data_IF_932189856284
#
_entry.id   IF_932189856284
#
_cell.length_a   1.000
_cell.length_b   1.000
_cell.length_c   1.000
_cell.angle_alpha   90.00
_cell.angle_beta   90.00
_cell.angle_gamma   90.00
#
_symmetry.space_group_name_H-M   'P 1'
#
loop_
_entity.id
_entity.type
_entity.pdbx_description
1 polymer ?
#
# COMPACT_ATOMS: atom_id res chain seq x y z
N UNK A 1 -22.43 21.33 13.44
CA UNK A 1 -23.56 20.63 12.85
C UNK A 1 -23.81 19.69 12.52
N UNK A 2 -24.77 18.91 12.27
CA UNK A 2 -25.02 17.72 12.26
C UNK A 2 -25.76 17.73 10.10
N UNK A 3 -25.09 16.91 9.28
CA UNK A 3 -24.96 16.79 7.86
C UNK A 3 -26.63 15.95 8.03
N UNK A 4 -28.03 15.98 7.44
CA UNK A 4 -29.07 14.89 7.31
C UNK A 4 -28.59 13.98 6.51
N UNK A 5 -27.93 14.24 5.62
CA UNK A 5 -27.14 13.14 4.94
C UNK A 5 -26.07 13.40 3.67
N UNK A 6 -24.97 12.88 3.95
CA UNK A 6 -23.53 13.08 3.15
C UNK A 6 -23.33 11.63 2.31
N UNK A 7 -23.21 12.24 1.10
CA UNK A 7 -23.10 10.88 0.07
C UNK A 7 -22.00 11.19 -1.08
N UNK A 8 -21.79 10.08 -1.14
CA UNK A 8 -20.48 10.09 -2.25
C UNK A 8 -20.48 9.09 -3.17
N UNK A 9 -20.53 9.15 -4.20
CA UNK A 9 -20.60 7.79 -5.20
C UNK A 9 -19.10 7.77 -5.86
N UNK A 10 -18.83 6.28 -6.82
CA UNK A 10 -17.24 6.03 -7.02
C UNK A 10 -18.02 5.20 -8.30
N UNK A 11 -16.94 5.43 -9.54
CA UNK A 11 -17.78 4.16 -10.73
C UNK A 11 -16.46 3.08 -10.50
N UNK A 12 -16.77 1.90 -10.74
CA UNK A 12 -16.73 0.38 -10.80
C UNK A 12 -16.18 0.37 -11.98
N UNK A 13 -14.59 0.21 -12.23
CA UNK A 13 -14.32 -0.42 -14.07
C UNK A 13 -14.61 -1.85 -14.51
N UNK A 14 -14.53 -1.73 -15.55
CA UNK A 14 -15.27 -3.10 -16.16
C UNK A 14 -13.87 -4.00 -15.75
N UNK A 15 -14.63 -5.34 -15.74
CA UNK A 15 -13.55 -6.32 -15.14
C UNK A 15 -13.09 -6.30 -13.76
N UNK A 16 -13.92 -5.81 -13.06
CA UNK A 16 -13.55 -5.61 -11.43
C UNK A 16 -14.72 -6.37 -11.11
N UNK A 17 -14.98 -7.10 -9.86
CA UNK A 17 -16.40 -7.17 -9.26
C UNK A 17 -15.92 -7.33 -8.16
N UNK A 18 -16.78 -6.60 -6.93
CA UNK A 18 -17.04 -5.97 -6.10
C UNK A 18 -18.35 -6.81 -5.20
N UNK A 19 -18.29 -7.45 -4.14
CA UNK A 19 -19.10 -7.59 -3.12
C UNK A 19 -19.07 -7.20 -1.99
N UNK A 20 -20.75 -6.24 -1.67
CA UNK A 20 -20.08 -6.04 -0.14
C UNK A 20 -21.23 -6.75 0.66
N UNK A 21 -20.75 -7.22 1.91
CA UNK A 21 -21.91 -7.85 2.78
C UNK A 21 -21.25 -6.89 4.30
N UNK A 22 -22.36 -6.58 4.33
CA UNK A 22 -22.57 -5.67 5.46
C UNK A 22 -21.45 -4.48 5.51
N UNK A 23 -20.70 -4.22 6.23
CA UNK A 23 -19.53 -3.62 6.07
C UNK A 23 -18.24 -3.73 5.38
N UNK A 24 -18.24 -4.81 5.29
CA UNK A 24 -16.88 -5.64 4.39
C UNK A 24 -16.45 -5.75 2.82
N UNK A 25 -16.11 -4.92 2.17
CA UNK A 25 -15.85 -5.40 1.28
C UNK A 25 -15.08 -6.36 0.37
N UNK A 26 -15.39 -6.85 -0.41
CA UNK A 26 -14.32 -7.74 -1.28
C UNK A 26 -14.38 -6.96 -2.72
N UNK A 27 -13.42 -7.27 -3.18
CA UNK A 27 -12.57 -6.72 -4.68
C UNK A 27 -12.04 -7.85 -5.20
N UNK A 28 -12.53 -8.39 -6.21
CA UNK A 28 -11.71 -9.50 -7.22
C UNK A 28 -11.83 -8.69 -8.86
N UNK A 29 -10.30 -9.03 -9.09
CA UNK A 29 -9.47 -8.72 -10.07
C UNK A 29 -8.88 -9.48 -10.55
N UNK A 30 -8.42 -9.50 -11.83
CA UNK A 30 -7.76 -10.38 -12.84
C UNK A 30 -6.12 -10.59 -12.26
N UNK A 31 -5.28 -10.07 -11.06
CA UNK A 31 -4.47 -10.15 -10.02
C UNK A 31 -4.80 -10.71 -8.48
N UNK A 32 -5.96 -11.11 -8.26
CA UNK A 32 -6.21 -11.60 -6.80
C UNK A 32 -7.74 -11.32 -6.27
N UNK A 33 -7.78 -11.55 -4.80
CA UNK A 33 -8.98 -11.32 -4.49
C UNK A 33 -8.58 -10.27 -3.12
N UNK A 34 -8.78 -9.24 -3.10
CA UNK A 34 -8.65 -8.29 -1.62
C UNK A 34 -9.58 -8.32 -0.55
N UNK A 35 -9.83 -8.03 0.49
CA UNK A 35 -10.55 -7.76 1.40
C UNK A 35 -10.44 -7.13 2.35
N UNK A 36 -11.39 -5.88 2.50
CA UNK A 36 -11.07 -4.89 3.62
C UNK A 36 -12.65 -4.47 5.23
N UNK A 37 -12.47 -4.75 5.78
CA UNK A 37 -12.85 -4.16 6.61
C UNK A 37 -13.42 -2.63 7.17
N UNK A 38 -14.68 -2.28 7.08
CA UNK A 38 -15.21 -0.99 7.40
C UNK A 38 -16.07 -1.21 8.60
N UNK A 39 -16.62 -1.83 9.33
CA UNK A 39 -17.47 -2.14 10.56
C UNK A 39 -17.24 -0.55 11.47
N UNK A 40 -16.25 -0.69 11.20
CA UNK A 40 -15.75 0.56 12.73
C UNK A 40 -16.13 2.06 12.42
N UNK A 41 -16.47 2.18 11.17
CA UNK A 41 -17.07 3.13 10.60
C UNK A 41 -18.29 3.30 10.68
N UNK A 42 -19.13 4.19 11.28
CA UNK A 42 -20.78 4.30 10.96
C UNK A 42 -21.23 5.06 9.55
N UNK A 43 -20.87 4.20 8.27
CA UNK A 43 -21.12 4.58 6.97
C UNK A 43 -22.13 3.38 6.20
N UNK A 44 -23.04 3.97 5.36
CA UNK A 44 -23.61 2.68 5.10
C UNK A 44 -23.20 2.53 3.15
N UNK A 45 -22.80 1.06 3.02
CA UNK A 45 -22.15 1.32 1.70
C UNK A 45 -23.51 0.23 1.26
N UNK A 46 -23.68 0.83 -0.78
CA UNK A 46 -24.62 0.23 -1.26
C UNK A 46 -24.06 0.16 -2.36
N UNK A 47 -24.53 -0.68 -3.94
CA UNK A 47 -23.80 -0.96 -4.44
C UNK A 47 -25.48 -0.31 -6.04
N UNK A 48 -25.12 0.52 -6.40
CA UNK A 48 -25.80 0.60 -6.98
C UNK A 48 -26.00 0.71 -8.64
N UNK A 49 -26.86 0.37 -9.71
CA UNK A 49 -26.68 0.19 -10.92
C UNK A 49 -27.36 1.85 -11.36
N UNK A 50 -26.34 2.18 -12.03
CA UNK A 50 -26.67 3.42 -12.98
C UNK A 50 -27.89 3.36 -13.68
N UNK A 51 -28.42 3.81 -14.28
CA UNK A 51 -29.54 4.23 -15.49
C UNK A 51 -28.68 3.80 -16.82
N UNK A 52 -27.65 4.35 -16.87
CA UNK A 52 -26.59 3.49 -17.86
C UNK A 52 -25.86 2.20 -17.92
N UNK A 53 -26.43 1.39 -16.73
CA UNK A 53 -25.65 0.31 -16.40
C UNK A 53 -24.64 -0.35 -15.89
N UNK A 54 -24.36 0.97 -15.62
CA UNK A 54 -22.84 1.02 -15.29
C UNK A 54 -23.09 0.90 -13.80
N UNK A 55 -22.25 0.17 -12.89
CA UNK A 55 -21.89 -0.51 -11.33
C UNK A 55 -21.34 0.39 -10.95
N UNK A 56 -22.45 1.38 -9.78
CA UNK A 56 -21.28 2.76 -8.67
C UNK A 56 -21.25 1.73 -7.65
N UNK A 57 -20.46 2.31 -6.71
CA UNK A 57 -20.17 2.28 -4.65
C UNK A 57 -20.90 3.60 -4.83
N UNK A 58 -22.00 3.64 -3.83
CA UNK A 58 -22.30 4.63 -3.17
C UNK A 58 -22.20 4.50 -1.43
N UNK A 59 -21.53 5.47 -1.11
CA UNK A 59 -21.12 5.63 0.30
C UNK A 59 -22.04 6.36 1.26
N UNK A 60 -22.88 5.83 1.91
CA UNK A 60 -23.70 7.20 2.33
C UNK A 60 -23.27 7.02 4.26
N UNK A 61 -23.80 8.74 4.82
CA UNK A 61 -23.92 8.87 6.14
C UNK A 61 -24.94 10.04 6.61
N UNK A 62 -26.05 9.11 7.63
CA UNK A 62 -27.03 9.55 7.82
C UNK A 62 -26.31 10.43 9.45
N UNK A 63 -27.38 11.77 9.21
CA UNK A 63 -26.75 12.76 10.50
C UNK A 63 -25.48 12.49 11.11
N UNK A 64 -24.88 12.62 9.98
CA UNK A 64 -22.98 12.46 9.65
C UNK A 64 -22.62 14.23 10.70
N UNK A 65 -21.60 13.93 11.78
CA UNK A 65 -20.96 14.97 12.26
C UNK A 65 -19.40 15.18 10.88
N UNK A 66 -18.73 16.25 11.49
CA UNK A 66 -17.93 16.55 10.53
C UNK A 66 -16.67 15.48 10.06
N UNK A 67 -16.47 14.86 11.40
CA UNK A 67 -15.44 13.68 11.22
C UNK A 67 -16.47 12.26 10.51
N UNK A 68 -17.64 12.02 10.11
CA UNK A 68 -17.90 11.02 10.11
C UNK A 68 -18.29 11.27 8.88
N UNK A 69 -18.68 12.24 7.96
CA UNK A 69 -18.92 13.02 6.78
C UNK A 69 -16.99 12.76 6.22
N UNK A 70 -16.21 12.84 6.42
CA UNK A 70 -14.53 13.38 6.08
C UNK A 70 -14.36 11.52 5.88
N UNK A 71 -14.96 10.50 6.80
CA UNK A 71 -14.44 9.19 6.36
C UNK A 71 -15.12 8.80 5.09
N UNK A 72 -15.79 9.33 4.51
CA UNK A 72 -16.93 8.82 3.32
C UNK A 72 -15.49 8.62 1.96
N UNK A 73 -14.99 10.05 2.31
CA UNK A 73 -13.62 10.11 1.10
C UNK A 73 -12.65 8.92 1.58
N UNK A 74 -12.02 8.71 2.65
CA UNK A 74 -11.31 7.84 3.09
C UNK A 74 -11.37 6.43 2.71
N UNK A 75 -12.78 6.23 3.12
CA UNK A 75 -13.59 4.61 2.09
C UNK A 75 -13.38 4.76 1.11
N UNK A 76 -13.98 5.75 -0.01
CA UNK A 76 -13.65 5.34 -1.81
C UNK A 76 -12.33 5.63 -1.66
N UNK A 77 -11.02 6.34 -1.40
CA UNK A 77 -10.24 5.73 -1.55
C UNK A 77 -8.99 4.84 -1.12
N UNK A 78 -9.83 4.24 -0.55
CA UNK A 78 -9.74 2.19 0.14
C UNK A 78 -9.81 1.69 -0.67
N UNK A 79 -11.14 2.27 -1.70
CA UNK A 79 -11.62 1.05 -2.71
C UNK A 79 -10.77 1.29 -3.96
N UNK A 80 -10.95 2.34 -4.16
CA UNK A 80 -10.32 2.71 -5.27
C UNK A 80 -8.80 2.16 -5.12
N UNK A 81 -7.50 2.54 -4.09
CA UNK A 81 -6.84 1.25 -3.90
C UNK A 81 -6.88 0.15 -4.01
N UNK A 82 -7.80 -0.67 -3.37
CA UNK A 82 -8.25 -2.04 -3.55
C UNK A 82 -8.44 -2.62 -4.98
N UNK A 83 -8.99 -1.35 -6.23
CA UNK A 83 -9.36 -1.62 -7.05
C UNK A 83 -8.26 -1.98 -8.41
N UNK A 84 -7.28 -0.97 -8.30
CA UNK A 84 -6.17 -0.22 -8.52
C UNK A 84 -4.64 -1.70 -8.42
N UNK A 85 -4.86 -1.88 -6.96
CA UNK A 85 -4.30 -3.49 -6.48
C UNK A 85 -4.87 -4.70 -6.98
N UNK A 86 -6.00 -4.75 -7.66
CA UNK A 86 -6.27 -5.96 -8.10
C UNK A 86 -6.06 -6.27 -9.90
N UNK A 87 -6.69 -4.54 -10.39
CA UNK A 87 -6.08 -4.86 -11.88
C UNK A 87 -4.56 -4.78 -12.36
N UNK A 88 -3.78 -3.53 -11.44
CA UNK A 88 -2.83 -2.84 -12.24
C UNK A 88 -1.79 -3.81 -11.06
N UNK A 89 -1.54 -3.75 -9.98
CA UNK A 89 -0.93 -3.82 -8.59
C UNK A 89 0.02 -2.62 -8.57
N UNK A 90 0.66 -2.83 -7.37
CA UNK A 90 1.47 -1.73 -6.89
C UNK A 90 3.22 -2.16 -6.92
N UNK A 91 3.68 -1.21 -7.13
CA UNK A 91 5.22 -1.20 -7.06
C UNK A 91 5.77 -0.18 -6.19
N UNK A 92 6.89 -0.53 -5.70
CA UNK A 92 7.18 0.53 -4.84
C UNK A 92 9.43 0.13 -4.98
N UNK A 93 10.02 1.58 -5.50
CA UNK A 93 11.07 1.27 -5.77
C UNK A 93 11.68 1.64 -4.26
N UNK A 94 12.99 0.98 -3.98
CA UNK A 94 13.40 1.69 -2.95
C UNK A 94 15.03 1.34 -3.34
N UNK A 95 15.65 3.01 -3.03
CA UNK A 95 17.21 2.90 -3.28
C UNK A 95 18.10 2.93 -2.26
N UNK A 96 19.21 2.23 -1.91
CA UNK A 96 20.60 2.16 -1.20
C UNK A 96 21.17 3.26 -1.50
N UNK A 97 21.23 4.18 -0.27
CA UNK A 97 22.34 5.35 0.15
C UNK A 97 23.32 5.11 1.28
N UNK A 98 24.65 5.16 0.83
CA UNK A 98 25.75 5.31 1.71
C UNK A 98 26.79 6.31 0.99
N UNK A 99 27.95 6.71 1.85
CA UNK A 99 29.02 7.40 1.98
C UNK A 99 30.59 6.23 1.57
N UNK A 100 30.18 5.21 2.80
CA UNK A 100 31.61 4.34 2.72
C UNK A 100 31.82 3.08 3.36
N UNK A 101 30.11 2.69 3.98
CA UNK A 101 30.40 0.99 3.75
C UNK A 101 29.09 0.98 3.01
N UNK A 102 29.38 -0.06 1.99
CA UNK A 102 28.54 -0.27 0.83
C UNK A 102 27.43 -1.59 1.63
N UNK A 103 26.10 -0.94 1.44
CA UNK A 103 25.06 -1.72 2.08
C UNK A 103 25.13 -3.49 1.20
N UNK A 104 24.90 -4.13 1.97
CA UNK A 104 24.65 -5.46 1.05
C UNK A 104 23.32 -6.29 1.16
N UNK A 105 22.15 -6.18 0.49
CA UNK A 105 20.90 -6.76 0.65
C UNK A 105 21.43 -8.13 0.29
N UNK A 106 20.40 -9.19 0.77
CA UNK A 106 20.65 -10.52 0.40
C UNK A 106 18.80 -10.75 1.05
N UNK A 107 18.49 -11.15 -0.93
CA UNK A 107 16.90 -11.34 -0.48
C UNK A 107 16.85 -12.78 -0.08
N UNK A 108 16.34 -13.35 0.76
CA UNK A 108 15.84 -14.73 1.61
C UNK A 108 14.44 -14.98 1.30
N UNK A 109 14.24 -16.55 1.27
CA UNK A 109 12.69 -17.01 1.81
C UNK A 109 11.87 -16.77 0.94
N UNK A 110 12.27 -17.22 -0.59
CA UNK A 110 11.61 -17.65 -1.71
C UNK A 110 11.13 -15.56 -1.76
N UNK A 111 11.68 -14.67 -1.55
CA UNK A 111 11.41 -13.29 -2.17
C UNK A 111 10.71 -12.54 -0.39
N UNK A 112 10.64 -13.36 0.01
CA UNK A 112 9.94 -12.57 1.36
C UNK A 112 10.39 -12.04 2.49
N UNK A 113 11.49 -12.30 2.70
CA UNK A 113 12.55 -11.91 3.86
C UNK A 113 13.80 -10.74 2.89
N UNK A 114 13.92 -10.29 3.90
CA UNK A 114 15.73 -9.41 3.19
C UNK A 114 16.51 -9.21 4.54
N UNK A 115 17.73 -9.59 4.09
CA UNK A 115 18.47 -9.47 5.51
C UNK A 115 19.70 -8.17 4.75
N UNK A 116 19.85 -7.19 5.76
CA UNK A 116 20.54 -6.24 5.12
C UNK A 116 22.29 -6.10 6.01
N UNK A 117 23.09 -6.10 4.91
CA UNK A 117 24.74 -6.57 5.71
C UNK A 117 25.30 -4.88 5.83
N UNK A 118 25.96 -4.91 6.69
CA UNK A 118 27.16 -3.99 6.51
C UNK A 118 26.45 -2.70 6.31
N UNK A 119 25.68 -2.54 7.33
CA UNK A 119 24.57 -0.89 6.90
C UNK A 119 25.51 -0.31 8.36
N UNK A 120 26.07 1.28 8.43
CA UNK A 120 26.80 1.65 8.98
C UNK A 120 28.39 0.71 9.48
N UNK A 121 29.18 -0.12 8.70
CA UNK A 121 29.82 -1.18 9.05
C UNK A 121 29.57 -2.22 10.22
N UNK A 122 27.93 -2.09 10.09
CA UNK A 122 27.45 -3.24 11.36
C UNK A 122 28.06 -4.34 10.96
N UNK A 123 28.60 -5.33 11.80
CA UNK A 123 28.51 -6.96 12.02
C UNK A 123 27.20 -7.28 12.20
N UNK A 124 26.41 -7.04 12.95
CA UNK A 124 25.05 -7.48 12.88
C UNK A 124 24.15 -7.31 11.16
N UNK A 125 23.43 -8.91 11.22
CA UNK A 125 22.84 -9.12 10.45
C UNK A 125 21.03 -8.46 10.73
N UNK A 126 20.78 -7.62 9.57
CA UNK A 126 19.22 -6.63 9.86
C UNK A 126 18.50 -7.48 8.99
N UNK A 127 17.68 -8.48 9.49
CA UNK A 127 16.83 -9.23 8.84
C UNK A 127 15.11 -8.25 9.09
N UNK A 128 14.84 -8.01 7.77
CA UNK A 128 13.13 -7.88 7.81
C UNK A 128 12.61 -8.78 6.89
N UNK A 129 11.44 -9.54 7.39
CA UNK A 129 10.02 -9.96 6.94
C UNK A 129 9.17 -9.25 5.74
N UNK A 130 9.22 -9.69 5.26
CA UNK A 130 7.89 -9.13 4.35
C UNK A 130 6.81 -9.46 4.72
N UNK A 131 5.19 -8.62 4.38
CA UNK A 131 4.10 -9.25 5.06
C UNK A 131 3.59 -9.67 3.57
N UNK A 132 2.05 -10.63 3.75
CA UNK A 132 1.73 -11.46 3.36
C UNK A 132 1.25 -10.56 1.73
N UNK A 133 1.64 -11.64 0.68
CA UNK A 133 1.71 -10.98 -0.63
C UNK A 133 2.01 -9.64 -0.90
N UNK A 134 3.72 -9.59 -0.47
CA UNK A 134 4.50 -8.84 -1.17
C UNK A 134 5.71 -9.65 -1.57
N UNK A 135 6.38 -8.81 -2.48
CA UNK A 135 7.70 -9.79 -2.74
C UNK A 135 8.54 -8.65 -3.12
N UNK A 136 10.03 -9.01 -2.41
CA UNK A 136 11.12 -8.08 -2.72
C UNK A 136 11.94 -8.97 -3.77
N UNK A 137 12.30 -8.09 -4.99
CA UNK A 137 13.53 -8.42 -5.94
C UNK A 137 13.70 -7.25 -6.21
N UNK A 138 14.79 -7.60 -6.64
CA UNK A 138 16.91 -6.90 -6.75
C UNK A 138 16.64 -6.12 -8.19
N UNK A 139 16.68 -4.74 -8.73
CA UNK A 139 16.48 -4.09 -9.76
C UNK A 139 17.76 -4.51 -10.43
N UNK A 140 17.26 -5.11 -12.01
CA UNK A 140 18.85 -6.11 -12.86
C UNK A 140 19.64 -4.82 -13.21
N UNK A 141 18.20 -3.66 -13.71
CA UNK A 141 18.87 -2.28 -14.75
C UNK A 141 19.62 -1.22 -13.72
N UNK A 142 18.88 -1.04 -12.48
CA UNK A 142 19.52 -0.25 -11.26
C UNK A 142 19.87 -0.78 -10.32
N UNK A 143 21.97 -0.23 -10.09
CA UNK A 143 21.98 -0.86 -9.30
C UNK A 143 22.10 -0.36 -8.27
N UNK A 144 22.02 -1.07 -6.97
CA UNK A 144 21.48 -0.13 -5.66
C UNK A 144 20.16 0.29 -4.96
N UNK A 145 19.16 -1.26 -6.07
CA UNK A 145 17.53 -0.60 -5.82
C UNK A 145 17.14 -1.79 -5.77
N UNK A 146 16.01 -2.20 -5.20
CA UNK A 146 15.22 -3.20 -4.44
C UNK A 146 13.50 -2.78 -5.16
N UNK A 147 12.80 -3.53 -5.16
CA UNK A 147 11.54 -3.35 -6.27
C UNK A 147 10.64 -4.34 -5.54
N UNK A 148 9.72 -3.47 -4.76
CA UNK A 148 9.07 -4.20 -3.56
C UNK A 148 7.29 -4.53 -4.35
N UNK A 149 6.82 -5.45 -4.92
CA UNK A 149 5.69 -6.06 -6.17
C UNK A 149 4.58 -6.88 -4.72
N UNK A 150 3.36 -6.32 -4.62
CA UNK A 150 2.25 -6.37 -4.45
C UNK A 150 1.22 -5.78 -4.71
N UNK A 151 0.16 -6.60 -4.33
CA UNK A 151 -1.67 -5.72 -4.57
C UNK A 151 -1.89 -4.78 -3.61
N UNK A 152 -2.14 -4.97 -2.37
CA UNK A 152 -2.41 -4.84 -1.31
C UNK A 152 -1.22 -3.28 -1.31
N UNK A 153 -1.48 -2.04 -1.32
CA UNK A 153 -0.50 -0.84 -1.25
C UNK A 153 -0.80 -0.33 0.14
N UNK A 154 -0.90 -0.89 0.84
CA UNK A 154 -0.73 -0.81 2.87
C UNK A 154 0.27 -1.73 3.19
N UNK A 155 0.17 -3.05 2.65
CA UNK A 155 1.39 -4.03 3.12
C UNK A 155 2.07 -4.03 2.61
N UNK A 156 2.42 -3.03 1.07
CA UNK A 156 3.55 -3.08 0.29
C UNK A 156 4.50 -1.77 0.95
N UNK A 157 3.50 -0.56 1.18
CA UNK A 157 4.34 0.65 1.77
C UNK A 157 4.28 0.12 3.33
N UNK A 158 4.48 -0.18 4.05
CA UNK A 158 4.22 -0.88 5.61
C UNK A 158 5.66 -1.67 5.16
N UNK A 159 5.69 -3.03 4.14
CA UNK A 159 6.75 -3.31 4.15
C UNK A 159 8.39 -2.62 3.83
N UNK A 160 8.28 -1.51 2.93
CA UNK A 160 9.08 -0.64 3.05
C UNK A 160 9.55 -0.02 4.14
N UNK A 161 8.76 0.82 4.95
CA UNK A 161 8.72 1.17 6.07
C UNK A 161 9.29 0.66 7.05
N UNK A 162 9.24 -0.84 7.54
CA UNK A 162 10.20 -1.57 8.00
C UNK A 162 11.10 -2.07 7.91
N UNK A 163 11.95 -1.57 6.52
CA UNK A 163 12.98 -1.77 6.24
C UNK A 163 13.73 -0.01 6.30
N UNK A 164 13.13 1.02 6.02
CA UNK A 164 13.65 2.20 6.26
C UNK A 164 13.74 2.61 7.97
N UNK A 165 12.95 1.73 8.79
CA UNK A 165 13.24 2.11 10.32
C UNK A 165 13.98 1.34 10.39
N UNK A 166 14.30 -0.44 9.92
CA UNK A 166 15.08 -0.66 10.16
C UNK A 166 16.68 -0.37 9.71
N UNK A 167 17.16 0.92 8.84
CA UNK A 167 18.15 1.00 8.40
C UNK A 167 18.21 2.71 8.83
N UNK A 168 17.51 3.34 9.94
CA UNK A 168 17.73 4.25 10.39
C UNK A 168 18.79 4.35 11.41
N UNK A 169 19.70 5.81 10.73
CA UNK A 169 20.86 5.73 11.98
C UNK A 169 20.49 6.25 13.06
N UNK A 170 21.06 5.86 14.52
CA UNK A 170 20.75 6.14 16.06
C UNK A 170 21.85 6.60 16.46
N UNK A 171 22.28 7.47 17.48
CA UNK A 171 23.63 8.08 18.22
C UNK A 171 24.02 9.00 17.22
N UNK A 172 24.08 9.13 16.14
CA UNK A 172 24.43 9.93 14.74
C UNK A 172 24.11 11.65 14.62
N UNK A 173 24.35 12.50 13.97
CA UNK A 173 23.46 13.44 13.08
C UNK A 173 23.37 12.80 11.38
N UNK A 174 21.63 12.53 11.71
CA UNK A 174 21.30 11.99 10.47
C UNK A 174 21.42 13.29 9.45
N UNK A 175 21.55 14.45 9.66
CA UNK A 175 22.10 15.15 8.50
C UNK A 175 23.47 15.28 7.69
N UNK A 176 24.43 14.37 8.30
CA UNK A 176 25.54 14.30 8.07
C UNK A 176 25.60 12.42 7.59
N UNK A 177 24.95 11.75 8.86
CA UNK A 177 24.96 10.60 8.36
C UNK A 177 23.44 10.27 7.53
N UNK A 178 23.45 10.40 6.07
CA UNK A 178 22.56 9.64 5.31
C UNK A 178 22.26 8.31 4.70
N UNK A 179 22.97 7.49 5.11
CA UNK A 179 23.50 6.30 5.01
C UNK A 179 21.74 5.15 5.36
N UNK A 180 21.24 4.60 4.60
CA UNK A 180 20.07 3.82 4.67
C UNK A 180 19.11 3.08 3.20
N UNK A 181 18.26 2.80 3.50
CA UNK A 181 17.10 2.29 2.51
C UNK A 181 15.82 3.66 2.31
N UNK A 182 16.27 4.11 1.23
CA UNK A 182 15.01 4.95 1.58
C UNK A 182 14.20 4.59 -0.18
N UNK A 183 12.36 4.75 -0.04
CA UNK A 183 11.68 4.89 -0.98
C UNK A 183 12.03 6.13 -2.21
N UNK A 184 11.81 5.60 -3.15
CA UNK A 184 12.72 6.74 -4.45
C UNK A 184 11.43 7.07 -5.09
N UNK A 185 10.85 5.59 -5.45
CA UNK A 185 9.56 5.94 -6.46
C UNK A 185 8.00 4.98 -5.68
N UNK A 186 6.96 5.26 -6.10
CA UNK A 186 5.82 4.63 -6.05
C UNK A 186 5.21 4.78 -7.22
N UNK A 187 4.67 3.61 -7.56
CA UNK A 187 3.76 3.57 -8.62
C UNK A 187 2.69 2.41 -8.93
N UNK A 188 2.21 1.70 -9.98
CA UNK A 188 1.75 0.83 -10.15
C UNK A 188 2.96 0.15 -10.98
N UNK A 189 2.38 -1.13 -11.14
CA UNK A 189 3.50 -2.48 -11.85
C UNK A 189 3.16 -2.47 -13.35
N UNK A 190 2.05 -1.96 -13.74
CA UNK A 190 1.51 -1.95 -15.33
C UNK A 190 1.31 -0.46 -15.29
N UNK A 191 2.44 0.06 -16.57
CA UNK A 191 2.60 1.39 -17.01
C UNK A 191 1.65 1.46 -18.12
N UNK A 192 0.47 2.38 -18.11
CA UNK A 192 -0.31 1.97 -19.63
C UNK A 192 -0.32 2.75 -20.79
#
# INVERSE_FOLDING_TARGET
>A
MKTILSSETMNIPDGVSIKVHAKVIEVEGPRGKLVRDFKHLNLDFQLITDENGKRKLKIDAWFGSRKTSAAIRTALSHVENLITGVTKGYRYKMRFVYAHFPINASITNNNRSIEIRNFLGEKKVRKVDMLNGVSVVRSDKVKDELVLDGNDIELVSRSCALINQKCHVKNKDIRKFLDGIYVSEKGTMLEE
#
